data_IF_600344077254
#
_entry.id   IF_600344077254
#
_cell.length_a   1.000
_cell.length_b   1.000
_cell.length_c   1.000
_cell.angle_alpha   90.00
_cell.angle_beta   90.00
_cell.angle_gamma   90.00
#
_symmetry.space_group_name_H-M   'P 1'
#
loop_
_entity.id
_entity.type
_entity.pdbx_description
1 polymer ?
#
# COMPACT_ATOMS: atom_id res chain seq x y z
N UNK A 1 -73.29 24.90 -35.46
CA UNK A 1 -72.37 24.86 -34.81
C UNK A 1 -71.62 23.72 -35.04
N UNK A 2 -69.92 24.21 -35.06
CA UNK A 2 -69.14 23.13 -35.73
C UNK A 2 -68.12 22.62 -34.64
N UNK A 3 -68.23 21.58 -33.86
CA UNK A 3 -67.16 21.15 -32.89
C UNK A 3 -65.92 20.79 -33.44
N UNK A 4 -64.92 21.41 -33.97
CA UNK A 4 -63.65 20.97 -33.95
C UNK A 4 -62.91 20.41 -32.66
N UNK A 5 -62.74 19.16 -32.77
CA UNK A 5 -62.27 18.18 -32.21
C UNK A 5 -60.51 18.63 -32.59
N UNK A 6 -59.82 18.41 -31.06
CA UNK A 6 -58.20 19.13 -31.38
C UNK A 6 -57.53 17.66 -30.51
N UNK A 7 -57.44 16.94 -31.70
CA UNK A 7 -56.06 15.94 -31.46
C UNK A 7 -55.13 16.41 -30.86
N UNK A 8 -54.71 15.98 -29.74
CA UNK A 8 -53.14 16.48 -29.08
C UNK A 8 -52.40 15.08 -29.14
N UNK A 9 -51.62 15.09 -29.84
CA UNK A 9 -50.01 14.25 -30.45
C UNK A 9 -49.24 14.04 -29.25
N UNK A 10 -49.34 13.37 -28.23
CA UNK A 10 -48.41 13.14 -27.26
C UNK A 10 -47.07 12.50 -28.03
N UNK A 11 -46.08 13.23 -28.20
CA UNK A 11 -44.71 12.06 -29.06
C UNK A 11 -44.00 11.75 -27.57
N UNK A 12 -44.19 10.32 -27.32
CA UNK A 12 -43.31 10.12 -26.28
C UNK A 12 -41.75 9.83 -26.86
N UNK A 13 -41.05 11.07 -26.50
CA UNK A 13 -39.61 10.60 -26.45
C UNK A 13 -38.83 9.49 -25.80
N UNK A 14 -38.86 8.59 -26.36
CA UNK A 14 -38.00 7.14 -26.07
C UNK A 14 -36.50 7.54 -25.81
N UNK A 15 -36.03 8.01 -24.59
CA UNK A 15 -34.21 7.78 -24.20
C UNK A 15 -34.33 6.56 -24.27
N UNK A 16 -32.89 6.12 -25.24
CA UNK A 16 -32.73 5.02 -25.15
C UNK A 16 -31.68 4.73 -23.89
N UNK A 17 -32.34 3.92 -23.00
CA UNK A 17 -31.36 3.36 -21.69
C UNK A 17 -30.54 2.68 -21.97
N UNK A 18 -29.43 3.20 -22.51
CA UNK A 18 -27.87 2.80 -22.34
C UNK A 18 -27.60 1.63 -21.18
N UNK A 19 -28.00 0.43 -21.54
CA UNK A 19 -27.69 -0.60 -20.68
C UNK A 19 -26.00 -0.57 -20.17
N UNK A 20 -25.73 -0.06 -18.88
CA UNK A 20 -24.52 -0.15 -18.29
C UNK A 20 -24.06 -1.53 -18.59
N UNK A 21 -23.24 -2.02 -19.57
CA UNK A 21 -22.18 -3.15 -19.82
C UNK A 21 -21.94 -3.53 -17.91
N UNK A 22 -22.18 -4.53 -17.65
CA UNK A 22 -21.90 -5.31 -16.06
C UNK A 22 -19.90 -4.76 -16.32
N UNK A 23 -19.85 -3.67 -15.14
CA UNK A 23 -18.98 -3.88 -14.79
C UNK A 23 -17.78 -4.80 -15.17
N UNK A 24 -16.66 -5.22 -16.26
CA UNK A 24 -16.04 -6.64 -16.26
C UNK A 24 -15.17 -6.09 -14.88
N UNK A 25 -14.70 -7.07 -14.59
CA UNK A 25 -13.39 -7.21 -13.60
C UNK A 25 -12.19 -7.27 -14.34
N UNK A 26 -11.47 -6.21 -13.87
CA UNK A 26 -9.97 -6.00 -14.46
C UNK A 26 -9.44 -7.03 -14.66
N UNK A 27 -9.47 -7.16 -16.29
CA UNK A 27 -8.51 -8.23 -17.29
C UNK A 27 -7.05 -7.68 -17.41
N UNK A 28 -6.37 -8.82 -16.65
CA UNK A 28 -5.15 -8.59 -16.96
C UNK A 28 -4.13 -9.04 -16.42
N UNK A 29 -3.00 -9.22 -16.12
CA UNK A 29 -1.93 -10.02 -15.52
C UNK A 29 -2.14 -9.08 -13.90
N UNK A 30 -2.41 -10.03 -13.07
CA UNK A 30 -1.98 -9.90 -11.69
C UNK A 30 -0.70 -10.39 -11.08
N UNK A 31 -0.41 -9.42 -10.59
CA UNK A 31 1.13 -9.24 -9.87
C UNK A 31 0.72 -9.24 -8.36
N UNK A 32 1.09 -10.00 -7.48
CA UNK A 32 1.00 -10.53 -6.24
C UNK A 32 2.64 -9.62 -5.58
N UNK A 33 2.21 -8.28 -4.77
CA UNK A 33 2.80 -7.40 -3.98
C UNK A 33 3.24 -7.98 -3.04
N UNK A 34 2.76 -8.86 -1.94
CA UNK A 34 2.84 -9.49 -0.74
C UNK A 34 3.74 -10.16 -0.58
N UNK A 35 4.64 -9.81 0.35
CA UNK A 35 5.68 -11.24 0.69
C UNK A 35 5.03 -12.48 1.58
N UNK A 36 4.77 -13.61 1.97
CA UNK A 36 4.33 -14.58 2.92
C UNK A 36 4.87 -14.13 3.90
N UNK A 37 3.80 -14.18 4.73
CA UNK A 37 4.17 -14.38 6.31
C UNK A 37 4.60 -15.49 6.77
N UNK A 38 6.11 -15.49 7.30
CA UNK A 38 6.26 -16.46 8.18
C UNK A 38 7.20 -16.12 9.24
N UNK A 39 8.08 -17.33 10.25
CA UNK A 39 9.39 -16.62 11.14
C UNK A 39 10.08 -15.86 10.14
N UNK A 40 10.18 -15.97 9.45
CA UNK A 40 11.28 -15.09 8.66
C UNK A 40 10.89 -13.57 8.25
N UNK A 41 9.50 -13.52 8.35
CA UNK A 41 9.22 -12.02 8.17
C UNK A 41 9.57 -10.89 8.73
N UNK A 42 9.98 -9.94 7.99
CA UNK A 42 10.56 -8.76 8.23
C UNK A 42 9.52 -7.79 9.46
N UNK A 43 10.10 -7.87 10.95
CA UNK A 43 9.45 -6.70 11.79
C UNK A 43 10.49 -6.03 12.26
N UNK A 44 9.76 -4.58 12.70
CA UNK A 44 10.96 -3.36 13.44
C UNK A 44 11.24 -4.18 14.41
N UNK A 45 13.04 -3.73 14.88
CA UNK A 45 13.53 -4.74 15.78
C UNK A 45 13.04 -4.87 17.20
N UNK A 46 11.65 -3.88 17.02
CA UNK A 46 11.29 -3.84 18.92
C UNK A 46 9.83 -4.79 19.18
N UNK A 47 9.45 -5.21 17.61
CA UNK A 47 8.41 -5.25 17.35
C UNK A 47 7.95 -6.89 17.42
N UNK A 48 7.00 -7.82 18.08
CA UNK A 48 6.56 -8.95 18.01
C UNK A 48 6.40 -9.68 16.85
N UNK A 49 7.43 -10.84 16.10
CA UNK A 49 7.42 -11.29 15.28
C UNK A 49 6.35 -12.12 14.96
N UNK A 50 5.98 -12.43 13.38
CA UNK A 50 5.22 -13.21 13.24
C UNK A 50 5.24 -14.78 13.79
N UNK A 51 4.52 -15.29 14.69
CA UNK A 51 4.90 -16.54 14.72
C UNK A 51 2.96 -17.49 14.80
N UNK A 52 3.18 -18.81 13.60
CA UNK A 52 2.75 -19.51 13.01
C UNK A 52 2.17 -20.92 14.00
N UNK A 53 1.24 -21.09 14.73
CA UNK A 53 1.04 -22.69 15.97
C UNK A 53 -0.17 -23.65 15.14
N UNK A 54 0.60 -24.41 15.36
CA UNK A 54 -0.70 -25.76 15.26
C UNK A 54 -1.32 -25.80 16.38
N UNK A 55 -2.55 -25.94 15.88
CA UNK A 55 -3.66 -25.92 17.28
C UNK A 55 -4.28 -27.97 17.04
N UNK A 56 -4.40 -28.23 15.33
CA UNK A 56 -4.78 -29.55 15.17
C UNK A 56 -4.23 -29.93 14.10
N UNK A 57 -3.57 -30.90 13.70
CA UNK A 57 -2.96 -31.36 11.74
C UNK A 57 -2.80 -32.44 12.16
N UNK A 58 -4.21 -33.64 11.45
CA UNK A 58 -4.15 -34.43 11.39
C UNK A 58 -5.52 -35.35 10.79
N UNK A 59 -5.63 -36.84 10.77
CA UNK A 59 -7.05 -37.12 10.54
C UNK A 59 -7.78 -37.59 12.34
N UNK A 60 -9.22 -37.43 12.08
CA UNK A 60 -9.80 -37.15 12.94
C UNK A 60 -10.43 -38.53 13.17
N UNK A 61 -10.92 -38.65 15.19
CA UNK A 61 -11.40 -39.87 14.86
C UNK A 61 -12.64 -40.40 14.06
N UNK A 62 -13.61 -39.37 13.60
CA UNK A 62 -14.54 -39.48 12.34
C UNK A 62 -13.88 -39.66 10.95
N UNK A 63 -12.76 -39.64 10.52
CA UNK A 63 -11.87 -40.50 9.23
C UNK A 63 -11.57 -39.57 8.50
N UNK A 64 -11.64 -38.18 8.68
CA UNK A 64 -11.56 -37.41 7.63
C UNK A 64 -10.23 -36.20 8.38
N UNK A 65 -9.23 -35.56 7.52
CA UNK A 65 -8.33 -34.99 7.56
C UNK A 65 -9.04 -33.59 8.14
N UNK A 66 -8.05 -33.06 9.47
CA UNK A 66 -8.34 -31.62 9.17
C UNK A 66 -7.14 -30.61 10.31
N UNK A 67 -6.78 -29.41 9.52
CA UNK A 67 -6.02 -28.70 9.72
C UNK A 67 -6.39 -27.54 10.66
N UNK A 68 -6.10 -27.21 12.15
CA UNK A 68 -6.08 -25.77 12.55
C UNK A 68 -4.87 -24.97 13.41
N UNK A 69 -5.06 -23.68 12.69
CA UNK A 69 -3.72 -23.61 13.30
C UNK A 69 -3.66 -21.78 13.45
N UNK A 70 -2.89 -20.93 14.57
CA UNK A 70 -3.50 -19.85 15.10
C UNK A 70 -1.94 -19.13 14.93
N UNK A 71 -2.33 -17.46 14.67
CA UNK A 71 -1.13 -16.44 14.49
C UNK A 71 -1.47 -15.73 15.52
N UNK A 72 -0.02 -15.07 15.91
CA UNK A 72 0.29 -13.62 16.86
C UNK A 72 1.37 -12.90 15.56
N UNK A 73 0.96 -11.73 15.91
CA UNK A 73 2.12 -11.20 15.66
C UNK A 73 1.75 -9.24 15.61
N UNK A 74 2.66 -8.42 15.45
CA UNK A 74 2.45 -6.81 15.68
C UNK A 74 1.87 -6.39 14.67
N UNK A 75 1.09 -5.59 14.77
CA UNK A 75 0.43 -4.85 13.04
C UNK A 75 1.47 -4.51 12.27
N UNK A 76 2.85 -3.82 12.63
CA UNK A 76 3.43 -3.65 11.70
C UNK A 76 4.32 -4.21 11.35
N UNK A 77 4.81 -4.99 10.01
CA UNK A 77 5.44 -6.32 9.83
C UNK A 77 5.05 -7.06 8.88
N UNK A 78 6.35 -6.91 7.80
CA UNK A 78 5.71 -8.12 6.66
C UNK A 78 4.96 -7.16 6.20
N UNK A 79 4.47 -7.58 4.80
CA UNK A 79 3.79 -6.46 4.11
C UNK A 79 2.93 -6.06 4.57
N UNK A 80 2.53 -4.61 5.33
CA UNK A 80 1.08 -4.00 6.09
C UNK A 80 1.06 -2.81 5.29
N UNK A 81 -0.16 -2.59 5.71
CA UNK A 81 -0.50 -0.89 5.72
C UNK A 81 -0.24 -0.26 7.28
N UNK A 82 0.11 0.86 7.24
CA UNK A 82 -0.19 1.80 8.13
C UNK A 82 -1.00 2.71 7.85
N UNK A 83 -1.77 2.83 9.10
CA UNK A 83 -3.12 3.73 8.90
C UNK A 83 -2.66 5.17 9.40
N UNK A 84 -3.55 5.91 9.31
CA UNK A 84 -3.28 7.60 9.50
C UNK A 84 -3.14 7.34 10.75
N UNK A 85 -4.21 6.82 12.19
CA UNK A 85 -4.04 6.90 13.54
C UNK A 85 -2.35 6.30 14.36
N UNK A 86 -1.19 5.66 13.21
CA UNK A 86 -0.65 5.45 14.01
C UNK A 86 0.83 6.42 14.20
N UNK A 87 0.58 7.66 13.42
CA UNK A 87 1.46 8.69 13.47
C UNK A 87 0.67 10.50 13.90
N UNK A 88 -0.64 10.01 13.59
CA UNK A 88 -1.48 11.15 13.78
C UNK A 88 -2.88 11.00 14.14
N UNK A 89 -3.13 11.42 15.83
CA UNK A 89 -4.42 11.01 16.67
C UNK A 89 -5.56 11.67 16.00
N UNK A 90 -6.59 10.81 15.93
CA UNK A 90 -7.79 11.12 15.52
C UNK A 90 -7.72 11.34 14.37
N UNK A 91 -6.85 10.72 13.53
CA UNK A 91 -6.91 10.27 12.03
C UNK A 91 -7.64 8.54 12.37
N UNK A 92 -7.79 8.56 10.89
CA UNK A 92 -8.58 7.01 10.45
C UNK A 92 -7.59 6.08 11.19
N UNK A 93 -8.01 5.07 11.50
CA UNK A 93 -8.19 3.32 12.12
C UNK A 93 -8.27 2.72 10.73
N UNK A 94 -7.34 1.66 10.93
CA UNK A 94 -7.63 0.69 9.52
C UNK A 94 -8.67 0.26 8.76
N UNK A 95 -9.96 0.08 9.76
CA UNK A 95 -10.96 -0.29 9.70
C UNK A 95 -11.94 0.60 9.23
N UNK A 96 -11.41 2.12 9.60
CA UNK A 96 -12.22 3.46 8.86
C UNK A 96 -11.76 4.04 7.56
N UNK A 97 -10.72 3.59 6.79
CA UNK A 97 -10.12 4.12 5.41
C UNK A 97 -11.05 3.60 4.65
N UNK A 98 -11.43 4.31 3.71
CA UNK A 98 -12.65 4.13 2.53
C UNK A 98 -11.86 3.15 1.54
N UNK A 99 -12.30 2.58 1.28
CA UNK A 99 -12.04 1.36 -0.09
C UNK A 99 -11.89 2.03 -1.03
N UNK A 100 -12.63 2.99 -1.40
CA UNK A 100 -11.68 3.43 -2.71
C UNK A 100 -10.56 4.48 -2.72
N UNK A 101 -9.93 4.62 -1.68
CA UNK A 101 -8.70 5.20 -1.04
C UNK A 101 -7.57 4.16 -1.49
N UNK A 102 -7.83 2.43 -1.17
CA UNK A 102 -6.87 1.04 -1.25
C UNK A 102 -7.12 0.75 -2.43
N UNK A 103 -7.57 1.46 -3.34
CA UNK A 103 -7.82 1.03 -4.72
C UNK A 103 -7.73 1.59 -5.94
N UNK A 104 -6.91 1.97 -7.05
CA UNK A 104 -7.07 2.90 -8.13
C UNK A 104 -5.91 2.55 -9.00
N UNK A 105 -5.98 3.57 -9.73
CA UNK A 105 -4.36 3.63 -10.56
C UNK A 105 -3.35 3.84 -9.95
N UNK A 106 -2.33 3.58 -10.47
CA UNK A 106 -0.69 3.06 -9.23
C UNK A 106 0.52 3.77 -10.43
N UNK A 107 1.29 4.44 -9.78
CA UNK A 107 2.61 4.66 -10.81
C UNK A 107 3.35 4.49 -9.37
N UNK A 108 5.33 3.96 -10.67
CA UNK A 108 6.00 3.82 -9.90
C UNK A 108 6.96 4.73 -10.01
N UNK A 109 7.84 5.50 -8.80
CA UNK A 109 8.95 6.33 -8.87
C UNK A 109 10.07 5.33 -8.79
N UNK A 110 10.53 5.11 -9.47
CA UNK A 110 11.96 4.52 -9.74
C UNK A 110 13.17 4.96 -8.59
N UNK A 111 14.00 4.64 -7.96
CA UNK A 111 14.34 5.72 -7.66
C UNK A 111 16.37 4.48 -7.24
N UNK A 112 15.79 3.06 -7.68
CA UNK A 112 16.87 2.30 -7.43
C UNK A 112 18.36 2.37 -7.76
N UNK A 113 18.62 3.02 -8.96
CA UNK A 113 20.21 3.76 -9.08
C UNK A 113 20.56 4.41 -7.63
N UNK A 114 20.13 5.48 -7.41
CA UNK A 114 19.91 6.35 -6.07
C UNK A 114 20.05 5.53 -4.86
N UNK A 115 19.49 4.65 -4.78
CA UNK A 115 19.79 3.93 -2.90
C UNK A 115 20.82 2.81 -3.88
N UNK A 116 21.00 2.40 -4.46
CA UNK A 116 22.35 1.42 -4.93
C UNK A 116 23.92 2.51 -4.42
N UNK A 117 23.87 3.54 -4.77
CA UNK A 117 25.07 4.49 -4.69
C UNK A 117 24.62 4.93 -3.11
N UNK A 118 23.60 5.01 -2.22
CA UNK A 118 22.70 5.49 -0.81
C UNK A 118 22.36 4.26 -0.23
N UNK A 119 22.32 3.33 0.93
CA UNK A 119 21.12 2.69 1.25
C UNK A 119 20.35 3.99 1.93
N UNK A 120 20.84 4.96 2.56
CA UNK A 120 19.99 5.77 3.31
C UNK A 120 19.69 6.99 2.82
N UNK A 121 19.60 6.53 1.04
CA UNK A 121 18.58 7.62 0.47
C UNK A 121 17.64 8.06 0.89
N UNK A 122 17.21 9.33 0.77
CA UNK A 122 15.71 9.88 0.70
C UNK A 122 15.23 10.37 -0.39
N UNK A 123 14.16 9.77 -1.18
CA UNK A 123 13.32 9.70 -1.94
C UNK A 123 12.77 11.79 -1.73
N UNK A 124 13.18 12.25 -2.98
CA UNK A 124 13.39 13.87 -2.86
C UNK A 124 12.38 14.40 -3.88
N UNK A 125 11.63 15.68 -3.61
CA UNK A 125 11.00 16.31 -4.81
C UNK A 125 11.60 15.82 -6.34
N UNK A 126 13.22 15.97 -6.12
CA UNK A 126 13.76 15.64 -7.76
C UNK A 126 13.04 14.61 -8.46
N UNK A 127 13.22 13.62 -7.64
CA UNK A 127 12.89 12.18 -8.31
C UNK A 127 11.31 12.52 -8.67
N UNK A 128 10.35 12.81 -7.82
CA UNK A 128 9.08 13.19 -8.48
C UNK A 128 9.12 13.77 -9.83
N UNK A 129 9.47 15.09 -9.60
CA UNK A 129 9.65 15.88 -10.42
C UNK A 129 10.62 15.40 -12.25
N UNK A 130 11.35 14.46 -11.83
CA UNK A 130 11.81 13.85 -12.98
C UNK A 130 10.82 12.29 -13.70
N UNK A 131 10.57 11.93 -12.65
CA UNK A 131 9.42 11.47 -13.13
C UNK A 131 7.84 12.01 -13.90
N UNK A 132 7.62 12.83 -13.68
CA UNK A 132 6.68 14.04 -14.23
C UNK A 132 7.24 14.50 -15.36
N UNK A 133 8.74 14.98 -15.29
CA UNK A 133 8.74 15.51 -17.01
C UNK A 133 8.73 14.04 -18.36
N UNK A 134 8.90 12.81 -17.94
CA UNK A 134 8.70 11.61 -18.90
C UNK A 134 7.79 11.34 -18.81
N UNK A 135 6.49 11.33 -17.77
CA UNK A 135 5.08 10.79 -17.73
C UNK A 135 4.39 11.61 -17.72
N UNK A 136 3.92 12.96 -17.51
CA UNK A 136 3.10 14.15 -17.36
C UNK A 136 2.65 14.51 -15.84
N UNK A 137 2.33 15.01 -15.08
CA UNK A 137 1.37 15.36 -13.84
C UNK A 137 1.19 14.13 -13.29
N UNK A 138 1.48 13.86 -11.81
CA UNK A 138 1.27 12.88 -11.34
C UNK A 138 -0.54 13.01 -11.36
N UNK A 139 -1.23 12.22 -11.82
CA UNK A 139 -3.08 12.27 -11.84
C UNK A 139 -3.51 11.98 -10.40
N UNK A 140 -4.45 12.76 -10.31
CA UNK A 140 -5.45 12.92 -9.32
C UNK A 140 -5.46 11.59 -8.35
N UNK A 141 -5.85 11.59 -7.50
CA UNK A 141 -6.35 10.21 -7.01
C UNK A 141 -5.25 9.23 -7.42
N UNK A 142 -4.51 8.68 -7.30
CA UNK A 142 -3.20 7.89 -7.78
C UNK A 142 -2.63 7.17 -6.27
N UNK A 143 -2.10 6.15 -6.61
CA UNK A 143 -1.45 5.51 -5.80
C UNK A 143 0.20 5.34 -6.01
N UNK A 144 1.11 6.03 -5.18
CA UNK A 144 2.00 6.12 -5.49
C UNK A 144 3.17 5.04 -4.92
N UNK A 145 3.80 4.30 -5.69
CA UNK A 145 4.75 3.43 -5.33
C UNK A 145 6.22 3.87 -5.59
N UNK A 146 7.31 3.64 -4.42
CA UNK A 146 8.57 3.96 -4.71
C UNK A 146 9.38 2.42 -4.68
N UNK A 147 9.71 2.21 -5.21
CA UNK A 147 10.71 1.60 -6.03
C UNK A 147 11.99 1.69 -5.69
N UNK A 148 12.69 1.13 -4.46
CA UNK A 148 14.04 1.51 -4.15
C UNK A 148 15.06 0.14 -4.47
N UNK A 149 14.45 -0.80 -4.71
CA UNK A 149 15.21 -1.78 -5.10
C UNK A 149 15.90 -2.90 -4.14
N UNK A 150 15.54 -2.50 -2.69
CA UNK A 150 15.70 -3.01 -1.47
C UNK A 150 14.74 -4.66 -1.27
N UNK A 151 13.46 -4.58 -2.04
CA UNK A 151 12.51 -5.99 -2.42
C UNK A 151 13.41 -6.72 -2.27
N UNK A 152 14.68 -6.55 -3.23
CA UNK A 152 15.22 -8.25 -3.47
C UNK A 152 16.09 -8.67 -2.21
N UNK A 153 16.04 -7.64 -1.07
CA UNK A 153 17.34 -8.06 0.12
C UNK A 153 15.88 -8.88 0.88
N UNK A 154 14.62 -8.69 0.83
CA UNK A 154 13.91 -9.41 1.70
C UNK A 154 13.50 -11.26 2.02
N UNK A 155 14.23 -11.67 2.80
CA UNK A 155 13.84 -11.34 4.17
C UNK A 155 15.43 -11.28 4.68
N UNK A 156 16.14 -11.21 4.38
CA UNK A 156 17.59 -10.84 4.75
C UNK A 156 17.43 -9.89 5.75
N UNK A 157 17.31 -9.88 6.96
CA UNK A 157 17.40 -8.76 7.64
C UNK A 157 18.56 -8.10 8.03
N UNK A 158 19.91 -8.60 7.56
CA UNK A 158 20.61 -7.67 7.64
C UNK A 158 21.15 -6.88 6.51
N UNK A 159 20.60 -7.53 4.89
CA UNK A 159 20.77 -6.34 3.64
C UNK A 159 19.48 -5.67 3.89
N UNK A 160 18.60 -6.19 3.96
CA UNK A 160 17.29 -5.32 4.56
C UNK A 160 16.93 -3.83 4.99
N UNK A 161 18.04 -4.33 6.65
CA UNK A 161 17.39 -3.50 7.39
C UNK A 161 18.67 -2.68 8.06
N UNK A 162 19.82 -3.18 7.41
CA UNK A 162 21.20 -2.88 7.95
C UNK A 162 21.56 -3.65 9.08
N UNK A 163 20.79 -4.50 9.64
CA UNK A 163 21.32 -5.32 10.83
C UNK A 163 20.22 -6.02 11.04
N UNK A 164 20.56 -7.73 11.32
CA UNK A 164 19.86 -8.37 12.13
C UNK A 164 19.50 -8.23 13.82
N UNK A 165 20.28 -7.87 14.11
CA UNK A 165 19.96 -7.37 15.84
C UNK A 165 18.57 -7.20 15.85
N UNK A 166 18.02 -7.03 17.37
CA UNK A 166 16.87 -7.16 17.56
C UNK A 166 17.09 -6.51 19.12
N UNK A 167 15.92 -5.62 19.29
CA UNK A 167 15.09 -4.73 20.69
C UNK A 167 15.83 -3.12 20.30
N UNK A 168 15.73 -2.42 21.36
CA UNK A 168 16.19 -1.30 21.46
C UNK A 168 17.70 -0.50 20.64
N UNK A 169 18.45 -1.37 21.20
CA UNK A 169 19.58 -1.14 20.17
C UNK A 169 20.11 -1.50 18.90
N UNK A 170 19.46 -1.95 18.38
CA UNK A 170 19.03 -2.10 17.14
C UNK A 170 18.30 -1.17 15.89
N UNK A 171 17.76 0.01 16.54
CA UNK A 171 16.85 1.00 16.09
C UNK A 171 17.93 2.08 15.20
N UNK A 172 19.07 2.58 16.29
CA UNK A 172 20.44 3.17 15.57
C UNK A 172 21.25 2.42 14.47
N UNK A 173 21.08 1.02 14.54
CA UNK A 173 21.66 0.64 13.43
C UNK A 173 21.47 0.24 12.23
N UNK A 174 19.77 1.34 11.91
CA UNK A 174 18.90 0.38 10.81
C UNK A 174 19.53 1.70 9.55
N UNK A 175 19.61 0.81 8.49
CA UNK A 175 20.22 1.83 7.18
C UNK A 175 19.19 1.12 5.82
N UNK A 176 18.27 2.01 5.33
CA UNK A 176 17.36 1.52 4.69
C UNK A 176 16.85 2.95 4.22
N UNK A 177 16.42 2.77 2.02
CA UNK A 177 15.83 4.50 1.88
C UNK A 177 14.69 4.79 2.54
N UNK A 178 14.25 5.83 2.59
CA UNK A 178 12.39 6.23 2.85
C UNK A 178 12.31 7.55 2.07
N UNK A 179 11.36 8.13 2.29
CA UNK A 179 10.59 9.43 1.37
C UNK A 179 11.24 10.83 2.59
N UNK A 180 11.68 11.32 2.04
CA UNK A 180 12.42 13.10 2.00
C UNK A 180 11.30 13.52 2.94
N UNK A 181 11.05 13.67 3.96
CA UNK A 181 9.69 14.69 4.73
C UNK A 181 10.07 16.42 3.83
N UNK A 182 10.50 16.83 2.96
CA UNK A 182 10.38 17.93 2.24
C UNK A 182 9.11 17.10 0.67
N UNK A 183 9.78 15.89 0.46
CA UNK A 183 8.85 15.02 -0.48
C UNK A 183 7.33 14.84 0.38
N UNK A 184 7.36 14.64 1.35
CA UNK A 184 6.10 14.50 1.89
C UNK A 184 4.73 15.68 2.16
N UNK A 185 5.97 16.66 1.84
CA UNK A 185 5.27 18.12 1.91
C UNK A 185 4.73 18.49 0.62
N UNK A 186 5.56 18.25 -0.13
CA UNK A 186 5.11 18.68 -1.69
C UNK A 186 4.32 17.48 -2.22
N UNK A 187 3.71 16.25 -1.67
CA UNK A 187 3.04 15.46 -2.40
C UNK A 187 1.44 15.59 -1.52
N UNK A 188 1.41 16.17 -0.39
CA UNK A 188 0.43 16.35 0.31
C UNK A 188 0.06 17.62 -0.29
N UNK A 189 0.62 18.98 -0.59
CA UNK A 189 -0.02 20.00 -0.95
C UNK A 189 0.10 20.39 -2.15
N UNK A 190 0.44 19.64 -3.40
CA UNK A 190 0.77 19.92 -4.71
C UNK A 190 0.19 18.55 -5.38
N UNK A 191 0.04 17.12 -4.77
CA UNK A 191 -0.78 16.30 -5.16
C UNK A 191 -2.06 15.97 -4.33
N UNK A 192 -2.72 15.34 -5.06
CA UNK A 192 -3.77 14.18 -4.27
C UNK A 192 -3.81 12.75 -4.48
N UNK A 193 -3.09 12.44 -3.62
CA UNK A 193 -2.08 10.90 -3.73
C UNK A 193 -3.30 10.30 -2.82
N UNK A 194 -3.68 8.75 -3.07
CA UNK A 194 -4.48 8.24 -2.27
C UNK A 194 -3.86 7.47 -1.23
N UNK A 195 -2.80 7.07 -1.67
CA UNK A 195 -1.97 6.35 -0.73
C UNK A 195 -0.21 6.25 -1.35
N UNK A 196 0.54 5.71 0.13
CA UNK A 196 2.12 6.11 -0.52
C UNK A 196 2.80 4.28 -0.61
N UNK A 197 3.85 3.75 -0.95
CA UNK A 197 3.99 2.52 -0.70
C UNK A 197 5.19 2.11 -0.91
N UNK A 198 6.31 1.26 -0.43
CA UNK A 198 7.24 0.88 -1.02
C UNK A 198 7.76 -0.31 -0.49
N UNK A 199 9.11 -0.74 -1.51
CA UNK A 199 9.65 -1.77 -0.66
C UNK A 199 10.69 -1.92 0.42
N UNK A 200 10.51 -0.98 1.62
CA UNK A 200 11.43 -1.20 2.57
C UNK A 200 10.65 -1.56 3.67
N UNK A 201 10.77 -1.45 4.84
CA UNK A 201 10.35 -1.66 6.07
C UNK A 201 9.63 -0.57 6.84
N UNK A 202 9.80 0.95 6.23
CA UNK A 202 9.07 1.99 6.61
C UNK A 202 9.47 2.99 5.57
N UNK A 203 8.19 4.12 5.62
CA UNK A 203 8.47 5.04 4.77
C UNK A 203 9.15 6.22 4.96
N UNK A 204 9.93 6.47 6.29
CA UNK A 204 10.84 7.03 6.54
C UNK A 204 12.35 6.12 6.58
N UNK A 205 13.32 6.86 6.27
CA UNK A 205 14.52 6.14 6.20
C UNK A 205 15.06 5.35 7.40
N UNK A 206 16.06 4.42 7.58
CA UNK A 206 16.36 3.89 8.85
C UNK A 206 16.72 4.65 9.95
N UNK A 207 17.54 5.69 9.68
CA UNK A 207 18.18 6.27 10.78
C UNK A 207 16.82 7.68 11.05
N UNK A 208 15.74 7.01 10.89
CA UNK A 208 14.37 8.60 10.88
C UNK A 208 14.62 8.53 12.75
N UNK A 209 14.40 9.19 13.23
CA UNK A 209 14.18 9.32 15.01
C UNK A 209 12.95 10.17 15.18
N UNK A 210 12.13 10.83 14.28
CA UNK A 210 11.26 11.45 14.08
C UNK A 210 9.86 11.01 13.64
N UNK A 211 10.29 10.42 12.90
CA UNK A 211 9.03 9.59 11.39
C UNK A 211 8.26 10.60 10.81
N UNK A 212 9.13 11.87 10.39
CA UNK A 212 8.33 12.93 9.84
C UNK A 212 7.44 12.79 8.66
N UNK A 213 7.87 12.03 7.54
CA UNK A 213 7.34 11.54 6.38
C UNK A 213 5.73 10.80 6.80
N UNK A 214 5.79 9.72 7.94
CA UNK A 214 4.49 9.32 8.82
C UNK A 214 3.47 10.51 8.50
N UNK A 215 4.11 11.47 9.93
CA UNK A 215 3.40 12.57 10.65
C UNK A 215 2.58 13.30 9.74
N UNK A 216 3.47 13.47 8.48
CA UNK A 216 3.08 14.76 7.49
C UNK A 216 2.01 14.01 6.41
N UNK A 217 2.13 12.60 6.32
CA UNK A 217 1.05 11.97 5.36
C UNK A 217 -0.45 11.65 6.29
N UNK A 218 -0.03 11.07 7.35
CA UNK A 218 -1.16 10.86 7.73
C UNK A 218 -1.62 12.10 8.54
N UNK A 219 -1.35 12.70 9.04
CA UNK A 219 -2.48 13.91 8.68
C UNK A 219 -2.84 14.39 8.00
N UNK A 220 -3.18 13.98 6.78
CA UNK A 220 -3.83 13.79 5.40
C UNK A 220 -4.60 12.73 5.32
N UNK A 221 -4.94 12.07 6.28
CA UNK A 221 -5.37 10.59 6.12
C UNK A 221 -4.65 9.76 4.94
N UNK A 222 -3.67 9.80 4.79
CA UNK A 222 -3.09 9.45 3.56
C UNK A 222 -1.78 7.64 3.91
N UNK A 223 -2.39 6.97 4.03
CA UNK A 223 -1.98 5.54 4.39
C UNK A 223 -0.98 5.28 3.51
N UNK A 224 -0.02 4.31 4.52
CA UNK A 224 1.37 3.98 3.82
C UNK A 224 0.95 2.27 3.48
N UNK A 225 2.37 1.81 2.81
CA UNK A 225 2.13 0.45 2.47
C UNK A 225 3.84 0.06 2.33
N UNK A 226 3.77 -0.86 3.40
CA UNK A 226 5.39 -0.89 3.81
C UNK A 226 5.61 -2.50 3.43
N UNK A 227 7.09 -2.69 3.16
CA UNK A 227 7.59 -4.04 2.73
C UNK A 227 6.53 -4.55 1.45
N UNK A 228 6.28 -4.37 0.64
CA UNK A 228 6.01 -4.24 -0.96
C UNK A 228 6.69 -4.67 -2.12
N UNK A 229 6.30 -6.20 -2.28
CA UNK A 229 7.37 -6.87 -2.35
C UNK A 229 7.19 -6.90 -4.49
N UNK A 230 7.63 -7.63 -5.06
CA UNK A 230 8.06 -7.17 -6.67
C UNK A 230 7.66 -6.20 -7.37
N UNK A 231 8.12 -4.72 -7.20
CA UNK A 231 7.73 -3.78 -7.17
C UNK A 231 8.56 -3.31 -9.29
N UNK A 232 9.80 -4.36 -8.98
CA UNK A 232 10.65 -4.38 -10.29
C UNK A 232 9.72 -5.10 -11.40
N UNK A 233 8.64 -5.35 -11.34
CA UNK A 233 7.55 -6.33 -11.96
C UNK A 233 6.96 -5.74 -12.68
N UNK A 234 6.69 -4.15 -12.25
CA UNK A 234 5.34 -3.12 -12.18
C UNK A 234 6.29 -2.19 -13.56
N UNK A 235 5.18 -2.09 -14.58
CA UNK A 235 5.47 -0.31 -15.45
C UNK A 235 5.64 0.43 -14.36
N UNK A 236 6.21 2.08 -14.98
CA UNK A 236 6.51 3.24 -14.32
C UNK A 236 4.84 3.86 -13.90
N UNK A 237 3.72 3.21 -14.90
CA UNK A 237 2.36 3.59 -14.93
C UNK A 237 1.31 2.35 -15.72
N UNK A 238 0.27 2.72 -15.92
CA UNK A 238 -0.71 2.14 -16.51
C UNK A 238 -0.91 0.63 -15.79
N UNK A 239 -1.56 0.66 -14.53
CA UNK A 239 -1.71 -0.32 -13.80
C UNK A 239 -2.35 0.31 -12.86
N UNK A 240 -3.30 -0.74 -12.16
CA UNK A 240 -3.99 -0.34 -11.31
C UNK A 240 -3.61 -0.83 -9.98
N UNK A 241 -3.67 -0.66 -8.49
CA UNK A 241 -3.67 -1.66 -7.49
C UNK A 241 -5.18 -1.81 -6.50
N UNK A 242 -4.77 -3.05 -5.85
CA UNK A 242 -5.68 -3.27 -4.80
C UNK A 242 -4.93 -3.71 -3.79
N UNK A 243 -5.56 -2.83 -2.25
CA UNK A 243 -4.25 -3.16 -1.28
C UNK A 243 -5.58 -3.30 -0.25
N UNK A 244 -5.74 -4.33 0.10
CA UNK A 244 -6.42 -4.67 1.31
C UNK A 244 -6.19 -5.40 2.59
N UNK A 245 -5.67 -4.79 3.83
CA UNK A 245 -5.40 -5.14 4.80
C UNK A 245 -6.76 -5.88 5.57
N UNK A 246 -6.38 -6.17 6.77
CA UNK A 246 -6.94 -7.12 8.09
C UNK A 246 -7.93 -5.80 8.30
N UNK A 247 -9.33 -5.73 8.55
CA UNK A 247 -9.84 -4.70 9.02
C UNK A 247 -10.34 -5.06 10.38
N UNK A 248 -8.85 -4.45 10.92
CA UNK A 248 -8.97 -4.56 12.46
C UNK A 248 -9.46 -3.57 13.14
N UNK A 249 -10.84 -4.01 14.02
CA UNK A 249 -11.14 -2.70 14.33
C UNK A 249 -10.48 -1.58 15.97
N UNK A 250 -10.68 -0.51 15.43
CA UNK A 250 -9.93 0.52 16.20
C UNK A 250 -8.45 0.31 15.46
N UNK A 251 -7.81 -1.05 14.79
CA UNK A 251 -6.22 -0.67 14.51
C UNK A 251 -5.30 0.53 13.93
N UNK A 252 -4.28 0.62 14.33
CA UNK A 252 -3.30 1.18 13.55
C UNK A 252 -2.69 0.96 12.62
N UNK A 253 -3.08 -0.59 12.18
CA UNK A 253 -1.89 -0.85 11.01
C UNK A 253 -2.57 -2.29 10.57
N UNK A 254 -2.10 -3.37 10.01
CA UNK A 254 -2.49 -4.69 9.47
C UNK A 254 -1.66 -5.50 8.44
N UNK A 255 -2.18 -6.19 8.70
CA UNK A 255 -1.10 -7.29 7.50
C UNK A 255 -2.32 -7.29 6.37
N UNK A 256 -1.63 -6.84 5.18
CA UNK A 256 -2.07 -6.13 3.95
C UNK A 256 -1.82 -7.53 2.36
N UNK A 257 -2.90 -7.70 1.75
CA UNK A 257 -2.48 -8.38 1.08
C UNK A 257 -3.16 -7.20 -0.44
N UNK A 258 -2.11 -7.27 -1.12
CA UNK A 258 -1.74 -5.98 -2.07
C UNK A 258 -1.36 -6.63 -3.72
N UNK A 259 -1.97 -6.38 -4.48
CA UNK A 259 -1.76 -6.72 -5.86
C UNK A 259 -2.31 -6.08 -6.71
N UNK A 260 -1.10 -5.79 -7.83
CA UNK A 260 -1.22 -5.04 -9.13
C UNK A 260 -2.07 -6.01 -10.25
N UNK A 261 -2.57 -5.07 -11.45
CA UNK A 261 -3.33 -5.46 -12.41
C UNK A 261 -3.04 -4.39 -13.67
N UNK A 262 -2.68 -5.43 -14.15
CA UNK A 262 -1.21 -4.62 -15.59
C UNK A 262 -2.13 -4.54 -16.80
#
# INVERSE_FOLDING_TARGET
MKCLHLLIFVLILAVPVVAQKPGSFPSGRVVDLTHAFDVNSVYWPTAQPFKLETDFEGMTEKGYFYSAYRYSAAEHGGTHLDSPVHFAKGRYTVDEIPLQQLMGAAIVIDVTTQCAANPDYLVSVADFENWERRNGRIPQGTIVLLRTGFGKFYPDRRKYLGTDERGDQAVSKLHFPGLDPAAARWLTQNRSIKAIGLDTASIDHGQSTLFESHRILFEKNIPAFENVANLDQLPSRGFSVIALPMKIKGGSGGPLRIVAIL
#
